data_IF_308453413396
#
_entry.id   IF_308453413396
#
_cell.length_a   1.000
_cell.length_b   1.000
_cell.length_c   1.000
_cell.angle_alpha   90.00
_cell.angle_beta   90.00
_cell.angle_gamma   90.00
#
_symmetry.space_group_name_H-M   'P 1'
#
loop_
_entity.id
_entity.type
_entity.pdbx_description
1 polymer ?
#
# COMPACT_ATOMS: atom_id res chain seq x y z
N UNK A 1 -9.44 1.59 9.31
CA UNK A 1 -9.91 0.88 8.74
C UNK A 1 -9.31 -0.19 8.41
N UNK A 2 -9.56 -1.46 8.59
CA UNK A 2 -9.46 -2.78 8.22
C UNK A 2 -9.88 -3.47 6.65
N UNK A 3 -8.72 -3.74 5.82
CA UNK A 3 -9.51 -4.24 4.97
C UNK A 3 -10.13 -5.51 5.00
N UNK A 4 -11.49 -6.01 4.15
CA UNK A 4 -11.54 -7.48 4.52
C UNK A 4 -10.71 -8.58 3.96
N UNK A 5 -10.81 -9.42 4.50
CA UNK A 5 -9.77 -10.81 4.32
C UNK A 5 -9.85 -11.20 2.74
N UNK A 6 -11.34 -11.18 2.10
CA UNK A 6 -10.72 -11.21 0.68
C UNK A 6 -10.19 -10.24 -0.08
N UNK A 7 -10.09 -8.82 0.27
CA UNK A 7 -9.58 -7.82 -0.40
C UNK A 7 -7.95 -8.02 -0.06
N UNK A 8 -7.77 -8.64 1.13
CA UNK A 8 -6.27 -8.58 1.92
C UNK A 8 -5.62 -10.13 0.80
N UNK A 9 -6.18 -10.86 0.70
CA UNK A 9 -6.02 -12.21 0.03
C UNK A 9 -5.30 -11.77 -1.64
N UNK A 10 -6.39 -10.64 -2.31
CA UNK A 10 -6.57 -10.40 -3.61
C UNK A 10 -5.48 -9.87 -3.59
N UNK A 11 -5.12 -8.85 -3.15
CA UNK A 11 -3.78 -7.65 -3.08
C UNK A 11 -2.93 -8.57 -2.63
N UNK A 12 -2.75 -9.75 -1.64
CA UNK A 12 -0.87 -10.30 -1.51
C UNK A 12 -1.12 -11.40 -2.78
N UNK A 13 -2.35 -11.77 -3.09
CA UNK A 13 -1.96 -12.64 -4.82
C UNK A 13 -1.43 -11.58 -5.90
N UNK A 14 -1.79 -10.49 -5.64
CA UNK A 14 -0.90 -9.66 -7.21
C UNK A 14 0.34 -9.21 -6.69
N UNK A 15 0.45 -8.97 -5.26
CA UNK A 15 2.06 -8.67 -5.44
C UNK A 15 3.05 -10.26 -5.51
N UNK A 16 2.56 -11.36 -5.39
CA UNK A 16 2.65 -12.28 -5.19
C UNK A 16 3.43 -12.51 -7.12
N UNK A 17 2.68 -12.14 -7.95
CA UNK A 17 2.44 -11.93 -9.55
C UNK A 17 4.09 -11.55 -9.62
N UNK A 18 3.71 -10.26 -9.05
CA UNK A 18 4.47 -9.00 -9.24
C UNK A 18 5.96 -9.52 -8.78
N UNK A 19 5.93 -10.25 -8.03
CA UNK A 19 7.59 -10.05 -7.68
C UNK A 19 8.10 -11.49 -8.05
N UNK A 20 7.16 -12.05 -8.58
CA UNK A 20 7.52 -13.37 -9.35
C UNK A 20 7.83 -13.06 -10.43
N UNK A 21 7.50 -12.00 -11.29
CA UNK A 21 7.71 -11.07 -12.77
C UNK A 21 9.61 -10.32 -12.39
N UNK A 22 9.71 -9.75 -11.02
CA UNK A 22 10.46 -9.41 -10.96
C UNK A 22 11.87 -9.97 -10.64
N UNK A 23 11.67 -11.18 -9.72
CA UNK A 23 12.32 -12.01 -9.30
C UNK A 23 13.19 -12.75 -9.99
N UNK A 24 12.35 -13.08 -11.50
CA UNK A 24 12.70 -14.74 -12.20
C UNK A 24 11.98 -15.88 -11.27
N UNK A 25 11.55 -15.94 -10.07
CA UNK A 25 11.28 -17.28 -9.12
C UNK A 25 10.37 -17.02 -8.32
N UNK A 26 9.57 -18.14 -8.07
CA UNK A 26 8.65 -17.83 -7.18
C UNK A 26 8.81 -17.14 -5.99
N UNK A 27 8.08 -16.00 -5.25
CA UNK A 27 8.25 -15.61 -4.44
C UNK A 27 8.02 -16.05 -3.05
N UNK A 28 9.13 -16.22 -1.87
CA UNK A 28 8.00 -16.49 -0.63
C UNK A 28 7.44 -15.75 0.00
N UNK A 29 6.50 -16.78 1.12
CA UNK A 29 5.86 -15.75 1.84
C UNK A 29 5.79 -14.51 2.60
N UNK A 30 6.90 -14.67 3.43
CA UNK A 30 7.88 -13.40 4.09
C UNK A 30 8.05 -12.18 2.79
N UNK A 31 8.43 -12.58 1.88
CA UNK A 31 8.73 -11.27 0.77
C UNK A 31 7.45 -10.72 0.04
N UNK A 32 6.55 -11.28 0.38
CA UNK A 32 5.07 -11.26 -0.19
C UNK A 32 4.22 -10.12 0.87
N UNK A 33 4.48 -10.87 2.45
CA UNK A 33 4.27 -10.26 3.70
C UNK A 33 4.70 -9.10 3.73
N UNK A 34 5.93 -8.71 3.78
CA UNK A 34 7.08 -7.25 3.93
C UNK A 34 6.45 -6.38 3.08
N UNK A 35 6.51 -6.30 1.33
CA UNK A 35 6.07 -5.43 0.54
C UNK A 35 4.82 -5.22 0.56
N UNK A 36 3.48 -6.24 1.35
CA UNK A 36 2.53 -6.11 1.49
C UNK A 36 2.53 -4.74 2.58
N UNK A 37 3.03 -5.03 3.84
CA UNK A 37 3.25 -4.20 4.87
C UNK A 37 3.67 -2.88 4.69
N UNK A 38 4.77 -2.86 3.61
CA UNK A 38 5.53 -1.41 3.14
C UNK A 38 4.58 -1.13 2.32
N UNK A 39 3.71 -1.59 0.90
CA UNK A 39 2.86 -0.73 0.15
C UNK A 39 1.86 -0.15 1.38
N UNK A 40 1.12 -0.47 2.52
CA UNK A 40 0.32 -0.16 3.66
C UNK A 40 1.10 1.11 4.39
N UNK A 41 2.22 0.41 4.60
CA UNK A 41 2.85 1.96 5.37
C UNK A 41 3.01 3.38 4.32
N UNK A 42 3.90 3.31 3.47
CA UNK A 42 3.73 3.80 2.00
C UNK A 42 2.79 4.75 2.06
N UNK A 43 1.38 3.86 1.54
CA UNK A 43 0.17 4.16 1.94
C UNK A 43 -0.71 5.41 2.58
N UNK A 44 -0.17 4.64 3.40
CA UNK A 44 -0.60 5.50 4.94
C UNK A 44 -0.07 7.00 5.38
N UNK A 45 1.09 6.69 5.55
CA UNK A 45 2.42 7.19 6.00
C UNK A 45 2.93 8.49 5.29
N UNK A 46 3.29 7.87 4.06
CA UNK A 46 3.92 8.49 3.19
C UNK A 46 3.01 9.37 1.87
N UNK A 47 2.85 8.81 1.10
CA UNK A 47 1.55 8.81 0.07
C UNK A 47 0.51 9.39 0.29
N UNK A 48 -0.43 9.09 1.03
CA UNK A 48 -1.49 9.41 1.65
C UNK A 48 -1.61 10.73 2.23
N UNK A 49 -0.60 10.72 3.44
CA UNK A 49 -0.74 11.98 3.80
C UNK A 49 -0.16 12.73 2.80
N UNK A 50 0.27 13.07 1.55
CA UNK A 50 0.74 13.88 0.46
C UNK A 50 -0.49 14.21 -0.09
N UNK A 51 -1.44 13.10 -0.65
CA UNK A 51 -2.60 13.23 -1.37
C UNK A 51 -3.62 14.07 -0.60
N UNK A 52 -3.57 13.59 1.24
CA UNK A 52 -4.81 14.56 1.73
C UNK A 52 -3.85 15.81 2.13
N UNK A 53 -2.64 16.15 1.89
CA UNK A 53 -2.37 17.81 1.93
C UNK A 53 -2.66 18.34 1.04
N UNK A 54 -2.54 17.65 -0.30
CA UNK A 54 -2.70 18.06 -1.88
C UNK A 54 -4.40 18.42 -2.03
N UNK A 55 -5.31 17.65 -1.29
CA UNK A 55 -6.65 17.96 -1.27
C UNK A 55 -6.95 18.72 -0.51
N UNK A 56 -6.14 18.68 0.97
CA UNK A 56 -6.66 19.94 1.75
C UNK A 56 -6.29 21.11 1.41
N UNK A 57 -4.94 21.36 1.11
CA UNK A 57 -4.89 22.84 0.37
C UNK A 57 -5.31 22.84 -1.25
N UNK A 58 -5.94 22.61 -2.13
CA UNK A 58 -6.95 22.28 -3.00
C UNK A 58 -8.25 22.70 -2.61
N UNK A 59 -9.17 22.64 -1.36
CA UNK A 59 -10.46 22.80 -0.23
C UNK A 59 -10.17 23.71 0.49
N UNK A 60 -8.81 24.69 0.18
CA UNK A 60 -9.00 25.57 1.51
C UNK A 60 -8.79 25.82 2.94
N UNK A 61 -8.58 23.90 3.22
CA UNK A 61 -8.52 24.00 4.70
C UNK A 61 -6.70 23.93 4.79
N UNK A 62 -6.73 24.80 5.85
CA UNK A 62 -5.28 25.07 6.61
C UNK A 62 -5.56 23.71 7.16
N UNK A 63 -3.66 22.24 6.98
CA UNK A 63 -3.68 21.55 7.48
C UNK A 63 -3.30 21.68 8.93
N UNK A 64 -4.44 22.11 10.25
CA UNK A 64 -3.93 21.80 11.61
C UNK A 64 -3.68 20.91 11.96
N UNK A 65 -2.43 20.31 12.46
CA UNK A 65 -1.79 19.28 13.03
C UNK A 65 -2.73 18.33 13.46
#
# INVERSE_FOLDING_TARGET
MALPERKKKLLKAKIAVALHDELGRVPKKEEIDQVFLLARVMYKAVLGLHFQRQQQKKNGQLAIF
#
